data_IF_155347337444
#
_entry.id   IF_155347337444
#
_cell.length_a   1.000
_cell.length_b   1.000
_cell.length_c   1.000
_cell.angle_alpha   90.00
_cell.angle_beta   90.00
_cell.angle_gamma   90.00
#
_symmetry.space_group_name_H-M   'P 1'
#
loop_
_entity.id
_entity.type
_entity.pdbx_description
1 polymer ?
#
# COMPACT_ATOMS: atom_id res chain seq x y z
N UNK A 1 -31.71 2.47 28.79
CA UNK A 1 -30.50 2.75 28.18
C UNK A 1 -29.34 1.88 27.31
N UNK A 2 -29.12 1.09 28.24
CA UNK A 2 -28.05 -0.44 27.69
C UNK A 2 -27.93 -0.71 26.24
N UNK A 3 -28.91 -0.89 25.91
CA UNK A 3 -28.80 -1.34 24.49
C UNK A 3 -28.14 -0.48 23.76
N UNK A 4 -28.66 1.01 23.56
CA UNK A 4 -28.21 2.06 22.55
C UNK A 4 -26.63 2.10 22.69
N UNK A 5 -25.68 2.21 23.43
CA UNK A 5 -24.45 2.31 24.13
C UNK A 5 -23.73 0.91 23.45
N UNK A 6 -24.50 0.05 23.99
CA UNK A 6 -23.76 -1.32 22.83
C UNK A 6 -23.54 -1.02 21.47
N UNK A 7 -24.95 -1.00 21.05
CA UNK A 7 -24.78 0.06 19.45
C UNK A 7 -23.50 0.80 19.32
N UNK A 8 -23.22 2.01 20.06
CA UNK A 8 -22.90 3.33 19.35
C UNK A 8 -21.32 2.49 19.87
N UNK A 9 -21.11 2.00 20.71
CA UNK A 9 -19.10 1.48 20.87
C UNK A 9 -18.72 0.27 19.54
N UNK A 10 -20.47 -0.49 19.05
CA UNK A 10 -20.10 -1.33 18.26
C UNK A 10 -19.63 -0.78 16.90
N UNK A 11 -20.74 0.49 16.81
CA UNK A 11 -20.25 1.45 15.22
C UNK A 11 -18.65 2.01 15.26
N UNK A 12 -18.55 2.43 16.59
CA UNK A 12 -17.16 3.13 16.61
C UNK A 12 -16.09 1.76 16.82
N UNK A 13 -16.25 0.69 17.40
CA UNK A 13 -15.00 -0.12 17.71
C UNK A 13 -14.95 -0.89 15.72
N UNK A 14 -16.17 -0.60 14.71
CA UNK A 14 -15.91 -1.10 13.63
C UNK A 14 -15.03 0.09 12.53
N UNK A 15 -15.62 1.60 12.83
CA UNK A 15 -14.90 2.49 12.06
C UNK A 15 -13.65 2.22 12.43
N UNK A 16 -13.03 1.86 13.65
CA UNK A 16 -11.48 2.17 14.11
C UNK A 16 -10.62 0.86 13.27
N UNK A 17 -11.80 -0.55 13.49
CA UNK A 17 -11.01 -1.56 12.51
C UNK A 17 -11.35 -1.41 10.97
N UNK A 18 -11.98 -0.77 10.23
CA UNK A 18 -12.02 -0.30 8.96
C UNK A 18 -10.81 0.82 8.78
N UNK A 19 -10.26 1.72 9.45
CA UNK A 19 -9.67 2.39 9.30
C UNK A 19 -7.82 1.47 9.45
N UNK A 20 -7.72 0.44 10.23
CA UNK A 20 -6.59 -0.28 10.01
C UNK A 20 -6.17 -0.97 8.87
N UNK A 21 -6.98 -1.06 7.76
CA UNK A 21 -6.94 -1.97 6.59
C UNK A 21 -5.91 -1.48 5.66
N UNK A 22 -4.90 -0.86 6.13
CA UNK A 22 -3.29 -0.18 5.56
C UNK A 22 -3.71 -1.15 4.35
N UNK A 23 -3.68 -1.66 3.64
CA UNK A 23 -3.35 -2.39 2.30
C UNK A 23 -1.79 -1.84 2.37
N UNK A 24 -1.03 -2.79 2.78
CA UNK A 24 0.83 -3.22 2.50
C UNK A 24 0.82 -3.67 0.86
N UNK A 25 1.64 -3.14 -0.30
CA UNK A 25 1.91 -3.41 -1.66
C UNK A 25 3.26 -3.78 -1.33
N UNK A 26 3.78 -4.62 -2.49
CA UNK A 26 4.60 -5.14 -2.85
C UNK A 26 5.10 -4.28 -3.98
N UNK A 27 6.13 -3.11 -4.28
CA UNK A 27 6.82 -2.51 -5.27
C UNK A 27 8.18 -2.56 -5.32
N UNK A 28 8.95 -2.25 -6.12
CA UNK A 28 10.27 -2.00 -6.72
C UNK A 28 10.45 -0.69 -6.35
N UNK A 29 11.25 0.19 -5.46
CA UNK A 29 12.01 1.07 -5.25
C UNK A 29 13.20 1.94 -6.25
N UNK A 30 13.35 2.74 -6.89
CA UNK A 30 14.43 3.45 -7.33
C UNK A 30 14.41 4.80 -6.90
N UNK A 31 15.01 5.25 -6.42
CA UNK A 31 15.55 6.63 -5.74
C UNK A 31 14.24 6.46 -4.64
N UNK A 32 13.85 7.35 -4.90
CA UNK A 32 12.10 8.28 -4.46
C UNK A 32 11.09 7.23 -5.14
N UNK A 33 11.10 6.71 -5.95
CA UNK A 33 9.88 6.10 -6.79
C UNK A 33 9.84 4.90 -6.88
N UNK A 34 8.39 4.16 -6.39
CA UNK A 34 8.09 3.04 -6.33
C UNK A 34 7.79 2.60 -7.61
N UNK A 35 7.83 1.49 -8.22
CA UNK A 35 7.30 0.84 -9.43
C UNK A 35 6.34 -0.38 -8.52
N UNK A 36 5.07 -0.23 -8.75
CA UNK A 36 4.33 -1.19 -8.43
C UNK A 36 3.57 -2.34 -9.48
N UNK A 37 4.42 -1.76 -10.78
CA UNK A 37 2.99 -2.94 -11.68
C UNK A 37 4.26 -3.72 -11.75
N UNK A 38 3.89 -5.38 -11.20
CA UNK A 38 4.18 -6.87 -11.16
C UNK A 38 4.35 -7.36 -12.50
N UNK A 39 5.31 -7.25 -13.33
CA UNK A 39 5.00 -8.59 -14.56
C UNK A 39 5.79 -9.83 -13.85
N UNK A 40 5.10 -10.42 -14.33
CA UNK A 40 4.50 -12.13 -13.89
C UNK A 40 5.57 -12.95 -15.30
N UNK A 41 7.05 -12.87 -15.51
CA UNK A 41 7.44 -13.42 -16.34
C UNK A 41 7.58 -14.54 -16.63
N UNK A 42 6.94 -15.96 -15.86
CA UNK A 42 6.81 -16.98 -15.35
C UNK A 42 8.16 -17.83 -16.25
N UNK A 43 8.69 -17.54 -17.37
CA UNK A 43 9.88 -18.01 -18.08
C UNK A 43 11.14 -17.21 -17.88
N UNK A 44 11.13 -16.07 -17.55
CA UNK A 44 12.50 -15.00 -17.73
C UNK A 44 12.85 -15.13 -15.77
N UNK A 45 11.78 -15.71 -15.16
CA UNK A 45 12.37 -15.69 -13.48
C UNK A 45 13.40 -17.00 -13.36
N UNK A 46 12.87 -18.06 -14.69
CA UNK A 46 13.12 -19.41 -14.70
C UNK A 46 15.10 -19.06 -14.95
N UNK A 47 15.56 -18.01 -15.71
CA UNK A 47 16.39 -17.91 -16.51
C UNK A 47 17.26 -17.17 -15.51
N UNK A 48 16.24 -15.55 -15.22
CA UNK A 48 17.61 -14.85 -15.06
C UNK A 48 17.37 -14.50 -13.18
N UNK A 49 17.12 -16.26 -12.58
CA UNK A 49 17.44 -16.16 -11.09
C UNK A 49 16.69 -15.30 -10.49
N UNK A 50 15.02 -15.54 -10.59
CA UNK A 50 14.28 -14.84 -9.33
C UNK A 50 13.81 -13.81 -9.00
N UNK A 51 14.50 -12.65 -9.37
CA UNK A 51 14.74 -11.69 -9.40
C UNK A 51 13.01 -10.89 -9.99
N UNK A 52 12.33 -10.28 -9.06
CA UNK A 52 11.12 -10.12 -9.87
C UNK A 52 11.22 -8.70 -10.84
N UNK A 53 10.11 -8.57 -11.82
CA UNK A 53 10.28 -7.35 -12.53
C UNK A 53 9.36 -6.75 -12.25
N UNK A 54 9.37 -5.39 -12.43
CA UNK A 54 8.23 -4.58 -12.56
C UNK A 54 8.58 -3.41 -14.18
N UNK A 55 6.95 -3.23 -14.15
CA UNK A 55 7.44 -2.43 -15.46
C UNK A 55 7.39 -0.57 -14.73
N UNK A 56 7.46 -0.28 -15.56
CA UNK A 56 7.68 1.79 -15.99
C UNK A 56 6.65 2.07 -15.48
N UNK A 57 5.48 1.72 -16.47
CA UNK A 57 3.74 2.03 -15.92
C UNK A 57 3.43 1.66 -15.01
N UNK A 58 3.44 2.81 -13.62
CA UNK A 58 2.68 2.69 -12.89
C UNK A 58 4.04 2.95 -11.40
N UNK A 59 4.44 4.20 -11.57
CA UNK A 59 5.59 4.85 -10.57
C UNK A 59 4.43 5.60 -9.49
N UNK A 60 5.09 5.24 -8.54
CA UNK A 60 4.24 6.20 -7.31
C UNK A 60 5.39 6.95 -6.79
N UNK A 61 4.96 8.16 -6.26
CA UNK A 61 6.07 8.59 -4.99
C UNK A 61 5.52 8.45 -3.61
N UNK A 62 6.39 8.14 -3.25
CA UNK A 62 5.64 7.12 -1.51
C UNK A 62 6.91 7.90 -0.68
N UNK A 63 6.60 8.85 0.41
CA UNK A 63 7.34 9.08 1.28
C UNK A 63 7.91 7.90 1.76
N UNK A 64 9.24 8.32 1.93
CA UNK A 64 9.85 6.96 2.92
C UNK A 64 9.76 6.68 4.14
N UNK A 65 9.10 7.01 5.49
CA UNK A 65 8.14 6.91 6.33
C UNK A 65 6.87 5.66 6.23
N UNK A 66 6.89 5.64 4.81
CA UNK A 66 5.46 4.54 4.69
C UNK A 66 6.14 2.98 3.73
N UNK A 67 7.42 3.19 3.72
CA UNK A 67 8.17 1.85 3.57
C UNK A 67 8.81 0.97 4.64
N UNK A 68 7.79 -0.35 4.85
CA UNK A 68 7.64 -1.01 6.13
C UNK A 68 8.79 -2.07 6.06
N UNK A 69 9.27 -2.87 4.92
CA UNK A 69 10.17 -3.65 4.78
C UNK A 69 11.20 -3.74 3.27
N UNK A 70 12.45 -3.89 3.41
CA UNK A 70 13.36 -4.31 2.13
C UNK A 70 13.39 -5.89 2.06
N UNK A 71 12.72 -6.23 0.44
CA UNK A 71 12.60 -7.66 0.58
C UNK A 71 13.83 -8.00 -0.30
N UNK A 72 14.28 -7.66 -0.77
CA UNK A 72 15.68 -7.63 -1.99
C UNK A 72 15.68 -6.97 -3.19
N UNK A 73 16.73 -7.52 -3.88
CA UNK A 73 16.80 -6.97 -5.53
C UNK A 73 15.90 -6.93 -6.40
N UNK A 74 15.06 -6.01 -7.18
CA UNK A 74 14.42 -5.93 -7.75
C UNK A 74 14.94 -5.31 -9.20
N UNK A 75 14.02 -5.38 -10.31
CA UNK A 75 14.14 -4.72 -11.63
C UNK A 75 13.60 -4.05 -12.66
N UNK A 76 13.31 -3.08 -12.98
CA UNK A 76 12.15 -2.16 -13.55
C UNK A 76 12.58 -2.09 -15.01
N UNK A 77 11.68 -2.70 -15.97
CA UNK A 77 11.96 -2.11 -17.19
C UNK A 77 11.52 -0.72 -17.80
N UNK A 78 12.44 0.16 -17.82
CA UNK A 78 11.61 1.62 -18.39
C UNK A 78 11.56 1.70 -19.86
N UNK A 79 10.62 0.78 -20.51
CA UNK A 79 10.42 0.74 -21.46
C UNK A 79 8.79 -0.04 -21.58
N UNK A 80 8.71 -0.59 -22.78
CA UNK A 80 7.40 -1.40 -23.45
C UNK A 80 7.84 -2.90 -22.85
N UNK A 81 6.76 -3.32 -22.15
CA UNK A 81 7.43 -4.96 -21.90
C UNK A 81 6.59 -5.35 -23.50
N UNK A 82 7.41 -6.32 -24.22
CA UNK A 82 6.71 -6.99 -25.62
C UNK A 82 7.24 -8.12 -25.27
N UNK A 83 6.08 -9.17 -24.81
CA UNK A 83 6.28 -10.43 -24.75
C UNK A 83 6.45 -11.40 -26.21
N UNK A 84 6.88 -11.18 -27.24
CA UNK A 84 7.03 -11.51 -28.76
C UNK A 84 7.75 -12.70 -28.36
N UNK A 85 7.17 -13.92 -28.73
CA UNK A 85 8.10 -14.85 -28.87
C UNK A 85 9.16 -15.16 -28.77
N UNK A 86 9.52 -15.43 -27.63
CA UNK A 86 11.42 -16.45 -27.18
C UNK A 86 12.35 -15.01 -27.05
N UNK A 87 12.20 -13.72 -27.54
CA UNK A 87 13.02 -13.05 -27.27
C UNK A 87 13.60 -12.40 -26.01
N UNK A 88 14.29 -13.20 -25.44
CA UNK A 88 15.38 -13.25 -24.20
C UNK A 88 15.28 -12.28 -22.94
N UNK A 89 14.57 -10.60 -23.30
CA UNK A 89 14.40 -10.21 -22.31
C UNK A 89 13.00 -9.12 -22.17
N UNK A 90 12.26 -9.02 -22.82
CA UNK A 90 11.07 -8.30 -23.35
C UNK A 90 10.63 -7.05 -22.73
N UNK A 91 12.24 -6.33 -22.33
CA UNK A 91 12.28 -4.62 -22.35
C UNK A 91 12.69 -4.28 -23.55
N UNK A 92 12.21 -3.14 -24.13
CA UNK A 92 12.59 -2.87 -25.34
C UNK A 92 14.09 -1.38 -25.11
N UNK A 93 14.02 -1.08 -23.44
CA UNK A 93 15.17 -0.48 -23.16
C UNK A 93 15.98 -0.38 -22.16
N UNK A 94 15.77 -1.84 -21.87
CA UNK A 94 16.91 -2.08 -20.59
C UNK A 94 16.22 -2.29 -19.61
N UNK A 95 16.97 -3.07 -18.61
CA UNK A 95 16.84 -3.08 -17.01
C UNK A 95 17.32 -2.05 -16.27
N UNK A 96 16.37 -1.62 -15.26
CA UNK A 96 17.59 -1.22 -13.84
C UNK A 96 16.75 -1.28 -12.41
N UNK A 97 18.23 -1.59 -11.95
CA UNK A 97 18.31 -2.25 -10.95
C UNK A 97 17.87 -1.41 -9.90
N UNK A 98 16.61 -2.11 -8.82
CA UNK A 98 16.50 -1.67 -7.45
C UNK A 98 16.06 -2.31 -6.28
N UNK A 99 15.24 -2.07 -5.36
CA UNK A 99 15.29 -2.71 -4.02
C UNK A 99 13.51 -3.25 -4.18
N UNK A 100 13.16 -3.91 -4.24
CA UNK A 100 11.99 -4.36 -3.44
C UNK A 100 11.47 -3.79 -2.14
N UNK A 101 9.95 -3.33 -1.73
CA UNK A 101 10.20 -2.95 -0.67
C UNK A 101 8.45 -2.75 -0.41
N UNK A 102 8.05 -3.46 0.52
CA UNK A 102 7.11 -3.48 0.97
C UNK A 102 6.52 -1.67 1.32
N UNK A 103 5.44 -1.03 0.71
CA UNK A 103 4.81 0.01 0.97
C UNK A 103 3.21 0.09 1.23
N UNK A 104 2.94 1.12 1.82
CA UNK A 104 1.57 1.50 2.41
C UNK A 104 1.39 2.38 1.67
N UNK A 105 -0.14 1.89 0.61
CA UNK A 105 -0.74 3.31 -0.04
C UNK A 105 -1.51 4.38 0.41
N UNK A 106 -1.94 4.06 1.83
CA UNK A 106 -2.47 5.27 2.30
C UNK A 106 -2.04 5.80 3.83
N UNK A 107 -0.67 6.10 3.25
CA UNK A 107 0.40 6.65 4.75
C UNK A 107 -0.69 7.97 5.26
N UNK A 108 -1.04 8.80 4.14
CA UNK A 108 -1.56 10.23 4.92
C UNK A 108 -2.81 9.84 5.73
N UNK A 109 -3.15 8.98 5.89
CA UNK A 109 -4.62 9.01 6.53
C UNK A 109 -4.94 8.62 7.85
N UNK A 110 -3.17 8.39 8.16
CA UNK A 110 -3.31 8.06 9.73
C UNK A 110 -3.55 8.96 10.76
N UNK A 111 -3.05 10.25 10.46
CA UNK A 111 -2.55 11.08 11.62
C UNK A 111 -4.12 12.24 11.31
N UNK A 112 -4.90 12.12 10.88
CA UNK A 112 -5.81 13.33 10.73
C UNK A 112 -7.50 12.55 11.22
N UNK A 113 -7.54 11.66 10.26
CA UNK A 113 -8.55 10.65 10.72
C UNK A 113 -8.90 10.06 12.16
N UNK A 114 -7.71 9.70 13.05
CA UNK A 114 -8.28 9.29 14.16
C UNK A 114 -8.48 10.31 14.73
N UNK A 115 -7.72 11.21 14.90
CA UNK A 115 -8.00 13.03 15.74
C UNK A 115 -9.42 13.23 15.38
N UNK A 116 -10.12 13.47 14.10
CA UNK A 116 -11.43 13.55 13.57
C UNK A 116 -12.39 12.75 14.56
N UNK A 117 -12.00 11.30 14.76
CA UNK A 117 -12.51 10.02 15.48
C UNK A 117 -13.22 10.48 16.48
N UNK A 118 -11.52 10.31 17.36
CA UNK A 118 -11.48 11.05 18.51
C UNK A 118 -12.75 12.10 18.83
N UNK A 119 -12.16 13.26 18.37
CA UNK A 119 -13.08 14.55 18.67
C UNK A 119 -14.88 14.27 18.99
N UNK A 120 -14.97 13.45 17.57
CA UNK A 120 -16.38 13.05 17.27
C UNK A 120 -16.84 12.29 18.19
N UNK A 121 -16.18 10.99 18.98
CA UNK A 121 -16.43 10.12 19.61
C UNK A 121 -16.39 10.89 21.02
N UNK A 122 -15.74 11.70 21.47
CA UNK A 122 -15.55 12.78 22.74
C UNK A 122 -16.86 13.44 22.79
N UNK A 123 -17.20 14.55 21.88
CA UNK A 123 -18.67 15.20 21.74
C UNK A 123 -19.85 14.18 21.59
N UNK A 124 -20.17 13.25 21.23
CA UNK A 124 -21.14 12.54 20.76
C UNK A 124 -21.37 11.65 22.01
N UNK A 125 -20.24 11.51 22.92
CA UNK A 125 -20.70 10.80 24.45
C UNK A 125 -20.91 11.94 25.45
N UNK A 126 -20.61 13.20 25.82
CA UNK A 126 -20.85 14.52 26.25
C UNK A 126 -22.28 14.57 26.43
N UNK A 127 -22.21 14.85 24.58
CA UNK A 127 -24.24 15.05 24.53
C UNK A 127 -25.18 14.31 25.00
N UNK A 128 -24.92 13.08 24.70
CA UNK A 128 -25.44 12.11 25.41
C UNK A 128 -25.32 11.80 26.99
N UNK A 129 -24.40 12.31 27.67
CA UNK A 129 -24.35 12.48 29.16
C UNK A 129 -24.80 13.32 29.57
N UNK A 130 -25.16 14.47 29.07
CA UNK A 130 -25.91 15.72 29.13
C UNK A 130 -27.77 15.75 29.01
N UNK A 131 -28.04 14.68 28.31
CA UNK A 131 -29.25 14.76 27.99
C UNK A 131 -29.73 13.46 28.99
N UNK A 132 -29.54 13.68 31.03
CA UNK A 132 -30.77 13.22 31.80
C UNK A 132 -31.65 12.43 31.20
N UNK A 133 -31.73 11.09 30.26
CA UNK A 133 -32.82 10.39 30.34
C UNK A 133 -32.55 9.06 31.51
#
# INVERSE_FOLDING_TARGET
MKKQLKVFLLFFAILIYSERTSATETGCQIGVQIYTNKTNPGFLNAILGSTPIYQGNGRITVAQQCISNQRGPCRVCTGSFTSLYGLISGCTTGFVQGTEVDYIVNCDLDKNTLALVLFGGITGFWFLSRKKI
#
